data_IF_005658037043
#
_entry.id   IF_005658037043
#
_cell.length_a   1.000
_cell.length_b   1.000
_cell.length_c   1.000
_cell.angle_alpha   90.00
_cell.angle_beta   90.00
_cell.angle_gamma   90.00
#
_symmetry.space_group_name_H-M   'P 1'
#
loop_
_entity.id
_entity.type
_entity.pdbx_description
1 polymer ?
#
# COMPACT_ATOMS: atom_id res chain seq x y z
N UNK A 1 45.04 14.96 -3.09
CA UNK A 1 43.35 13.74 -3.45
C UNK A 1 42.47 14.23 -2.24
N UNK A 2 42.90 14.82 -0.66
CA UNK A 2 42.36 15.07 -0.03
C UNK A 2 41.51 15.78 0.36
N UNK A 3 41.45 17.23 -0.52
CA UNK A 3 41.17 18.57 -0.54
C UNK A 3 39.68 17.92 -1.89
N UNK A 4 39.63 17.08 -2.64
CA UNK A 4 38.29 16.71 -3.10
C UNK A 4 37.62 16.46 -2.21
N UNK A 5 38.07 15.07 -1.33
CA UNK A 5 37.51 14.03 -0.54
C UNK A 5 36.79 15.13 0.28
N UNK A 6 37.24 15.87 1.02
CA UNK A 6 36.86 16.95 2.21
C UNK A 6 35.72 17.87 0.93
N UNK A 7 35.78 18.25 0.33
CA UNK A 7 34.78 19.01 -0.79
C UNK A 7 33.88 18.16 -1.04
N UNK A 8 33.70 16.63 -0.70
CA UNK A 8 32.68 16.07 -1.54
C UNK A 8 32.00 15.39 -0.05
N UNK A 9 33.01 15.56 1.11
CA UNK A 9 32.48 15.13 2.12
C UNK A 9 31.80 16.54 3.24
N UNK A 10 31.83 17.28 2.40
CA UNK A 10 30.87 18.29 3.02
C UNK A 10 29.60 17.28 3.85
N UNK A 11 29.74 17.75 5.00
CA UNK A 11 28.84 16.86 5.61
C UNK A 11 27.48 17.36 5.63
N UNK A 12 26.44 17.16 4.51
CA UNK A 12 25.35 17.09 4.58
C UNK A 12 24.45 17.06 2.38
N UNK A 13 25.84 16.36 2.04
CA UNK A 13 25.77 15.96 0.18
C UNK A 13 24.54 14.95 -0.02
N UNK A 14 23.46 15.98 -0.06
CA UNK A 14 22.24 15.31 -0.77
C UNK A 14 22.61 15.54 -2.43
N UNK A 15 24.03 15.64 -2.50
CA UNK A 15 24.17 16.09 -3.96
C UNK A 15 23.62 14.59 -5.39
N UNK A 16 23.57 13.64 -4.74
CA UNK A 16 23.30 12.37 -5.69
C UNK A 16 21.55 12.74 -5.82
N UNK A 17 21.17 12.96 -4.76
CA UNK A 17 19.44 12.89 -4.76
C UNK A 17 18.64 14.17 -5.33
N UNK A 18 20.06 15.34 -5.37
CA UNK A 18 19.56 17.02 -6.12
C UNK A 18 20.43 16.67 -7.57
N UNK A 19 20.78 15.66 -7.64
CA UNK A 19 21.05 15.33 -9.51
C UNK A 19 20.14 14.69 -9.48
N UNK A 20 19.38 13.62 -9.29
CA UNK A 20 18.29 12.48 -9.33
C UNK A 20 16.33 13.07 -9.83
N UNK A 21 16.99 14.21 -8.62
CA UNK A 21 15.10 15.24 -8.70
C UNK A 21 15.67 16.18 -9.78
N UNK A 22 16.81 16.66 -10.07
CA UNK A 22 16.96 17.83 -10.69
C UNK A 22 16.55 17.30 -12.30
N UNK A 23 17.13 15.67 -12.64
CA UNK A 23 16.77 14.80 -13.96
C UNK A 23 15.52 14.40 -13.93
N UNK A 24 14.70 14.18 -12.79
CA UNK A 24 13.62 13.51 -12.60
C UNK A 24 12.69 14.84 -13.35
N UNK A 25 12.76 16.00 -12.31
CA UNK A 25 11.82 17.20 -12.96
C UNK A 25 12.22 17.40 -14.40
N UNK A 26 13.36 17.87 -14.85
CA UNK A 26 13.96 18.19 -16.41
C UNK A 26 13.00 17.52 -17.08
N UNK A 27 13.19 15.92 -17.04
CA UNK A 27 12.47 14.61 -17.51
C UNK A 27 10.95 14.78 -17.90
N UNK A 28 10.14 15.76 -16.37
CA UNK A 28 8.85 14.85 -16.50
C UNK A 28 7.73 16.68 -16.38
N UNK A 29 8.39 17.74 -15.98
CA UNK A 29 7.71 18.92 -15.22
C UNK A 29 8.14 19.90 -16.88
N UNK A 30 9.14 19.84 -17.46
CA UNK A 30 9.55 20.84 -18.62
C UNK A 30 9.78 22.19 -17.98
N UNK A 31 10.20 22.16 -16.88
CA UNK A 31 10.29 23.84 -15.83
C UNK A 31 11.50 24.43 -15.56
N UNK A 32 12.40 25.58 -15.94
CA UNK A 32 13.21 25.86 -15.80
C UNK A 32 13.46 26.45 -14.08
N UNK A 33 14.12 25.40 -13.26
CA UNK A 33 14.07 25.23 -12.01
C UNK A 33 14.43 26.63 -11.16
N UNK A 34 14.33 27.69 -10.94
CA UNK A 34 14.30 29.05 -10.38
C UNK A 34 13.75 28.07 -8.76
N UNK A 35 14.14 28.14 -7.93
CA UNK A 35 13.55 27.84 -6.50
C UNK A 35 12.89 26.78 -6.22
N UNK A 36 13.43 25.63 -6.88
CA UNK A 36 13.85 24.15 -6.50
C UNK A 36 13.83 23.46 -5.35
N UNK A 37 13.06 22.76 -4.40
CA UNK A 37 13.60 22.27 -3.18
C UNK A 37 12.88 21.00 -3.62
N UNK A 38 14.23 20.06 -3.09
CA UNK A 38 14.67 18.62 -3.38
C UNK A 38 13.34 17.68 -2.48
N UNK A 39 13.70 18.26 -1.21
CA UNK A 39 13.01 17.69 0.08
C UNK A 39 11.57 17.60 -0.33
N UNK A 40 10.90 19.27 -1.22
CA UNK A 40 9.86 18.94 -1.38
C UNK A 40 8.44 18.30 -2.69
N UNK A 41 9.84 18.02 -2.85
CA UNK A 41 9.50 16.76 -4.08
C UNK A 41 8.77 14.98 -3.40
N UNK A 42 10.22 15.25 -2.91
CA UNK A 42 9.80 14.06 -2.06
C UNK A 42 8.97 13.73 -0.64
N UNK A 43 8.68 14.75 0.03
CA UNK A 43 7.67 14.98 1.09
C UNK A 43 6.25 14.86 -0.09
N UNK A 44 6.20 15.24 -1.25
CA UNK A 44 4.48 15.43 -2.27
C UNK A 44 4.49 14.24 -2.40
N UNK A 45 5.69 13.26 -2.93
CA UNK A 45 5.84 12.05 -3.23
C UNK A 45 5.54 11.54 -2.52
N UNK A 46 5.55 10.87 -1.33
CA UNK A 46 5.69 10.61 0.00
C UNK A 46 4.40 10.35 0.28
N UNK A 47 3.47 11.66 0.50
CA UNK A 47 1.94 12.12 1.03
C UNK A 47 1.01 11.45 0.12
N UNK A 48 1.19 11.56 -1.58
CA UNK A 48 0.28 11.21 -2.49
C UNK A 48 0.48 9.36 -1.92
N UNK A 49 1.79 8.60 -2.10
CA UNK A 49 1.75 7.13 -1.83
C UNK A 49 1.20 7.03 -0.71
N UNK A 50 1.16 7.69 0.53
CA UNK A 50 0.71 7.26 1.51
C UNK A 50 -0.91 7.42 1.36
N UNK A 51 -1.59 8.52 0.92
CA UNK A 51 -2.84 8.69 0.58
C UNK A 51 -3.22 7.50 0.16
N UNK A 52 -2.76 6.47 -1.09
CA UNK A 52 -2.78 5.53 -1.69
C UNK A 52 -3.10 4.66 -1.46
N UNK A 53 -2.46 3.95 0.14
CA UNK A 53 -1.87 2.91 0.43
C UNK A 53 -2.76 3.19 1.55
N UNK A 54 -3.25 4.56 2.26
CA UNK A 54 -4.68 4.30 3.01
C UNK A 54 -5.84 4.46 2.46
N UNK A 55 -5.65 4.99 1.59
CA UNK A 55 -7.42 4.69 0.97
C UNK A 55 -7.01 2.87 0.60
N UNK A 56 -6.56 2.17 -0.23
CA UNK A 56 -6.25 1.03 -0.33
C UNK A 56 -6.96 0.43 0.72
N UNK A 57 -6.27 0.10 2.03
CA UNK A 57 -6.46 -0.59 3.40
C UNK A 57 -8.17 -0.07 4.10
N UNK A 58 -8.37 0.93 3.80
CA UNK A 58 -9.71 1.55 4.30
C UNK A 58 -10.97 0.55 3.10
N UNK A 59 -10.77 0.28 1.82
CA UNK A 59 -11.27 -0.40 1.07
C UNK A 59 -11.66 -1.42 1.01
N UNK A 60 -10.28 -2.41 1.02
CA UNK A 60 -9.89 -3.82 1.72
C UNK A 60 -11.06 -4.07 3.33
N UNK A 61 -10.81 -2.89 4.08
CA UNK A 61 -11.22 -2.99 5.50
C UNK A 61 -12.37 -3.13 5.64
N UNK A 62 -13.24 -2.83 4.77
CA UNK A 62 -14.54 -2.75 4.47
C UNK A 62 -14.91 -3.79 3.66
N UNK A 63 -14.63 -3.83 2.91
CA UNK A 63 -14.78 -5.40 1.87
C UNK A 63 -14.93 -6.28 2.95
N UNK A 64 -13.68 -6.56 3.65
CA UNK A 64 -13.73 -7.78 4.89
C UNK A 64 -14.55 -7.86 5.47
N UNK A 65 -14.85 -6.69 6.03
CA UNK A 65 -16.38 -6.16 6.98
C UNK A 65 -17.77 -6.98 6.42
N UNK A 66 -17.73 -6.15 5.04
CA UNK A 66 -18.69 -6.73 4.08
C UNK A 66 -18.72 -8.58 4.15
N UNK A 67 -17.82 -9.47 3.82
CA UNK A 67 -17.62 -10.92 3.61
C UNK A 67 -17.94 -11.20 4.99
N UNK A 68 -17.56 -10.98 6.60
CA UNK A 68 -17.77 -11.07 7.79
C UNK A 68 -19.71 -11.02 7.65
N UNK A 69 -20.40 -10.09 7.05
CA UNK A 69 -21.70 -9.95 6.78
C UNK A 69 -22.28 -10.96 6.36
N UNK A 70 -21.51 -11.47 5.07
CA UNK A 70 -22.44 -12.33 3.84
C UNK A 70 -22.58 -13.87 4.69
N UNK A 71 -20.97 -13.95 5.75
CA UNK A 71 -21.04 -15.31 6.35
C UNK A 71 -21.72 -15.41 7.08
N UNK A 72 -22.17 -14.07 7.89
CA UNK A 72 -22.80 -14.86 9.30
C UNK A 72 -24.54 -14.76 8.70
N UNK A 73 -25.04 -14.09 7.63
CA UNK A 73 -25.93 -14.29 7.23
C UNK A 73 -25.95 -15.88 6.59
N UNK A 74 -25.93 -16.04 5.85
CA UNK A 74 -24.83 -17.44 5.04
C UNK A 74 -24.93 -18.77 6.34
N UNK A 75 -24.55 -18.58 7.13
CA UNK A 75 -24.67 -19.81 8.48
C UNK A 75 -26.28 -19.52 9.42
N UNK A 76 -26.47 -18.06 9.22
CA UNK A 76 -28.04 -17.57 10.08
C UNK A 76 -29.03 -18.50 9.33
N UNK A 77 -29.28 -18.53 7.86
CA UNK A 77 -30.09 -19.64 6.85
C UNK A 77 -29.55 -20.94 6.96
N UNK A 78 -28.28 -21.42 7.45
CA UNK A 78 -27.95 -22.45 7.34
C UNK A 78 -28.75 -23.40 8.60
N UNK A 79 -28.65 -22.50 9.80
CA UNK A 79 -29.26 -22.87 11.43
C UNK A 79 -30.40 -22.79 10.75
N UNK A 80 -31.33 -21.83 10.36
CA UNK A 80 -32.49 -22.03 10.00
C UNK A 80 -32.98 -22.87 9.45
N UNK A 81 -32.49 -23.67 8.31
CA UNK A 81 -33.07 -24.58 7.75
C UNK A 81 -32.84 -25.83 7.76
N UNK A 82 -31.68 -25.95 9.22
CA UNK A 82 -31.86 -27.42 9.82
C UNK A 82 -33.33 -27.23 11.00
N UNK A 83 -33.16 -26.00 11.53
CA UNK A 83 -34.17 -25.95 12.46
C UNK A 83 -36.26 -25.89 11.67
N UNK A 84 -36.13 -25.56 10.54
CA UNK A 84 -37.21 -25.89 9.68
C UNK A 84 -37.52 -27.19 9.61
N UNK A 85 -36.43 -27.87 9.04
CA UNK A 85 -36.61 -29.04 8.90
C UNK A 85 -36.43 -30.64 9.72
N UNK A 86 -36.38 -29.71 11.07
CA UNK A 86 -36.54 -30.60 12.71
C UNK A 86 -37.90 -30.09 13.20
N UNK A 87 -38.81 -29.20 12.60
CA UNK A 87 -39.85 -29.06 12.94
C UNK A 87 -40.85 -29.83 11.76
N UNK A 88 -40.45 -29.89 10.65
CA UNK A 88 -41.51 -30.46 9.91
C UNK A 88 -41.66 -32.29 10.03
N UNK A 89 -39.81 -32.50 10.32
CA UNK A 89 -40.18 -33.76 11.08
C UNK A 89 -41.16 -34.42 11.93
N UNK A 90 -40.60 -33.37 13.23
CA UNK A 90 -41.60 -33.27 14.18
C UNK A 90 -42.93 -33.64 13.87
N UNK A 91 -43.79 -32.66 13.27
CA UNK A 91 -44.85 -32.24 12.44
C UNK A 91 -45.38 -33.52 11.84
N UNK A 92 -44.93 -34.55 10.91
CA UNK A 92 -44.99 -35.42 10.46
C UNK A 92 -44.84 -36.66 11.14
N UNK A 93 -44.62 -36.73 12.60
CA UNK A 93 -44.13 -37.47 12.92
C UNK A 93 -45.33 -37.72 14.55
N UNK A 94 -46.38 -36.57 14.49
CA UNK A 94 -47.32 -36.24 15.35
C UNK A 94 -48.57 -36.62 14.38
N UNK A 95 -49.56 -37.64 15.59
CA UNK A 95 -50.66 -38.32 14.35
C UNK A 95 -51.54 -36.81 14.76
N UNK A 96 -51.24 -36.13 15.39
CA UNK A 96 -52.57 -34.59 15.52
C UNK A 96 -52.18 -33.70 14.71
N UNK A 97 -52.88 -32.74 14.22
CA UNK A 97 -52.34 -31.15 13.48
C UNK A 97 -52.19 -30.43 14.85
N UNK A 98 -50.91 -30.07 14.80
CA UNK A 98 -50.27 -28.82 15.86
C UNK A 98 -50.20 -27.43 15.32
N UNK A 99 -51.35 -26.64 15.15
CA UNK A 99 -51.35 -25.13 14.76
C UNK A 99 -50.18 -24.43 15.24
N UNK A 100 -49.33 -24.36 16.09
CA UNK A 100 -48.28 -23.82 16.71
C UNK A 100 -46.56 -24.14 16.00
N UNK A 101 -46.90 -25.84 15.84
CA UNK A 101 -45.45 -26.23 15.27
C UNK A 101 -45.67 -25.94 13.49
N UNK A 102 -46.94 -25.16 12.76
CA UNK A 102 -47.16 -25.02 11.80
C UNK A 102 -46.79 -23.20 11.54
N UNK A 103 -47.06 -22.77 12.01
CA UNK A 103 -46.49 -21.18 12.26
C UNK A 103 -45.58 -20.76 12.24
N UNK A 104 -44.96 -22.09 13.10
CA UNK A 104 -43.60 -21.56 13.84
C UNK A 104 -42.43 -22.08 12.35
N UNK A 105 -42.90 -22.94 11.73
CA UNK A 105 -42.67 -23.20 10.35
C UNK A 105 -42.71 -21.94 9.52
N UNK A 106 -43.83 -21.39 9.14
CA UNK A 106 -44.12 -20.03 8.52
C UNK A 106 -43.15 -18.70 8.89
N UNK A 107 -42.88 -18.97 10.18
CA UNK A 107 -42.05 -17.73 10.61
C UNK A 107 -40.35 -18.28 10.37
N UNK A 108 -39.83 -19.51 10.37
CA UNK A 108 -38.62 -19.89 9.45
C UNK A 108 -38.45 -19.43 8.53
N UNK A 109 -39.71 -19.54 7.84
CA UNK A 109 -39.25 -19.94 6.49
C UNK A 109 -38.99 -17.87 5.81
N UNK A 110 -40.36 -17.34 6.56
CA UNK A 110 -40.19 -15.97 7.04
C UNK A 110 -38.50 -15.15 7.00
N UNK A 111 -37.97 -15.60 7.91
CA UNK A 111 -37.13 -15.30 8.32
C UNK A 111 -35.16 -16.15 7.46
N UNK A 112 -35.86 -16.91 6.68
CA UNK A 112 -34.81 -17.25 6.15
C UNK A 112 -34.67 -16.40 4.50
N UNK A 113 -36.22 -16.05 4.01
CA UNK A 113 -36.54 -14.93 3.09
C UNK A 113 -35.75 -14.20 2.97
N UNK A 114 -35.93 -13.24 4.56
CA UNK A 114 -35.22 -12.30 4.77
C UNK A 114 -33.50 -12.47 5.22
N UNK A 115 -32.76 -13.40 5.03
CA UNK A 115 -31.88 -13.67 5.61
C UNK A 115 -31.19 -13.55 3.62
N UNK A 116 -31.92 -14.23 2.96
CA UNK A 116 -31.15 -14.15 1.64
C UNK A 116 -31.63 -12.75 1.13
N UNK A 117 -32.67 -11.94 1.20
CA UNK A 117 -32.64 -10.87 0.77
C UNK A 117 -31.34 -10.05 0.98
N UNK A 118 -31.29 -10.07 2.97
CA UNK A 118 -29.92 -8.83 3.24
C UNK A 118 -28.35 -9.71 2.76
N UNK A 119 -28.38 -10.90 2.49
CA UNK A 119 -27.06 -11.65 1.68
C UNK A 119 -26.96 -10.98 0.14
N UNK A 120 -28.17 -10.70 -0.32
CA UNK A 120 -27.99 -9.87 -1.81
C UNK A 120 -27.80 -8.76 -1.71
N UNK A 121 -28.31 -8.40 -0.60
CA UNK A 121 -27.95 -6.52 -0.67
C UNK A 121 -26.32 -5.98 0.08
N UNK A 122 -26.05 -7.34 0.42
CA UNK A 122 -24.26 -6.92 0.99
C UNK A 122 -23.72 -7.32 -0.24
N UNK A 123 -23.89 -8.66 -0.66
CA UNK A 123 -23.31 -8.80 -2.20
C UNK A 123 -23.46 -7.66 -3.04
N UNK A 124 -24.45 -7.14 -2.96
CA UNK A 124 -24.46 -5.53 -4.51
C UNK A 124 -23.60 -4.68 -3.50
N UNK A 125 -23.23 -4.53 -1.93
CA UNK A 125 -22.25 -3.55 -1.34
C UNK A 125 -20.93 -3.64 -1.65
N UNK A 126 -20.64 -5.28 -1.69
CA UNK A 126 -19.35 -5.73 -1.92
C UNK A 126 -18.95 -5.01 -3.31
N UNK A 127 -19.84 -5.41 -4.44
CA UNK A 127 -19.37 -5.38 -5.61
C UNK A 127 -19.42 -3.76 -6.36
N UNK A 128 -20.22 -3.12 -5.66
CA UNK A 128 -19.76 -1.44 -5.99
C UNK A 128 -18.83 -0.96 -5.14
N UNK A 129 -18.12 -1.43 -3.70
CA UNK A 129 -16.98 -1.13 -3.40
C UNK A 129 -15.93 -1.78 -3.96
N UNK A 130 -15.95 -2.85 -4.50
CA UNK A 130 -15.04 -3.19 -5.28
C UNK A 130 -14.88 -2.59 -6.60
N UNK A 131 -15.88 -2.55 -7.26
CA UNK A 131 -15.78 -1.44 -8.74
C UNK A 131 -15.41 0.08 -7.73
N UNK A 132 -15.54 0.68 -7.26
CA UNK A 132 -14.42 2.02 -6.59
C UNK A 132 -13.22 1.75 -6.21
N UNK A 133 -12.96 0.60 -5.95
CA UNK A 133 -11.57 0.13 -5.32
C UNK A 133 -10.92 -0.10 -6.90
N UNK A 134 -11.29 -0.91 -7.40
CA UNK A 134 -10.77 -0.96 -9.11
C UNK A 134 -11.02 0.69 -9.73
N UNK A 135 -11.42 1.30 -9.86
CA UNK A 135 -11.39 2.52 -10.26
C UNK A 135 -10.36 3.11 -9.69
N UNK A 136 -10.17 3.05 -8.32
CA UNK A 136 -9.08 4.08 -7.01
C UNK A 136 -7.87 3.70 -7.89
N UNK A 137 -7.73 2.30 -7.85
CA UNK A 137 -6.41 1.19 -8.67
C UNK A 137 -5.81 1.98 -9.55
N UNK A 138 -6.88 1.75 -11.24
CA UNK A 138 -6.68 2.41 -11.99
C UNK A 138 -6.05 4.30 -12.29
N UNK A 139 -6.88 5.16 -11.21
CA UNK A 139 -6.54 6.24 -11.30
C UNK A 139 -5.39 6.68 -10.72
N UNK A 140 -4.94 5.78 -9.64
CA UNK A 140 -3.66 5.98 -8.94
C UNK A 140 -2.04 5.32 -9.33
N UNK A 141 -2.57 4.55 -10.45
CA UNK A 141 -1.53 4.03 -10.83
C UNK A 141 -0.10 4.41 -11.77
N UNK A 142 -0.84 6.10 -12.00
CA UNK A 142 -0.06 6.46 -12.79
C UNK A 142 0.84 7.80 -11.80
N UNK A 143 0.42 8.05 -10.74
CA UNK A 143 1.01 8.60 -9.49
C UNK A 143 1.89 7.44 -8.76
N UNK A 144 1.56 6.37 -8.51
CA UNK A 144 2.72 5.53 -7.90
C UNK A 144 4.05 5.42 -8.76
N UNK A 145 3.47 5.24 -10.21
CA UNK A 145 4.63 4.93 -11.14
C UNK A 145 5.31 6.16 -11.25
N UNK A 146 4.89 7.12 -11.05
CA UNK A 146 6.07 7.84 -10.89
C UNK A 146 6.84 8.24 -9.57
N UNK A 147 6.30 7.62 -8.47
CA UNK A 147 7.12 7.84 -7.19
C UNK A 147 7.93 6.83 -7.53
N UNK A 148 7.76 5.74 -8.05
CA UNK A 148 8.82 4.21 -8.29
C UNK A 148 9.59 4.67 -9.47
N UNK A 149 9.74 5.98 -10.66
CA UNK A 149 10.17 6.53 -10.85
C UNK A 149 11.40 7.13 -10.32
N UNK A 150 10.89 7.94 -9.84
CA UNK A 150 11.54 9.59 -8.69
C UNK A 150 12.42 8.58 -7.89
N UNK A 151 12.19 7.29 -7.38
CA UNK A 151 13.26 6.63 -6.30
C UNK A 151 14.16 6.02 -7.22
N UNK A 152 13.56 5.33 -8.42
CA UNK A 152 14.75 4.76 -9.40
C UNK A 152 15.77 5.66 -9.83
N UNK A 153 15.80 7.42 -10.32
CA UNK A 153 16.55 8.06 -10.74
C UNK A 153 17.35 8.11 -9.39
N UNK A 154 16.95 8.66 -7.87
CA UNK A 154 17.48 8.72 -6.77
C UNK A 154 18.92 7.33 -6.67
N UNK A 155 18.10 5.88 -6.79
CA UNK A 155 18.68 4.93 -6.73
C UNK A 155 20.14 4.93 -7.69
N UNK A 156 19.64 4.97 -8.80
CA UNK A 156 20.99 5.25 -10.23
C UNK A 156 21.74 6.25 -9.60
N UNK A 157 21.39 7.55 -9.29
CA UNK A 157 22.59 8.34 -8.44
C UNK A 157 23.26 8.10 -7.63
N UNK A 158 22.58 7.00 -6.64
CA UNK A 158 23.30 6.70 -5.53
C UNK A 158 24.58 5.74 -6.00
N UNK A 159 23.83 4.37 -6.88
CA UNK A 159 25.58 4.02 -7.52
C UNK A 159 26.46 4.57 -7.95
N UNK A 160 25.76 5.22 -9.07
CA UNK A 160 26.60 6.07 -9.34
C UNK A 160 28.28 6.94 -8.85
N UNK A 161 27.35 7.61 -7.35
CA UNK A 161 28.22 8.16 -6.43
C UNK A 161 29.09 7.66 -5.79
N UNK A 162 28.63 6.03 -5.38
CA UNK A 162 29.33 5.00 -4.77
C UNK A 162 30.20 4.33 -5.73
N UNK A 163 29.98 4.05 -6.60
CA UNK A 163 31.06 3.36 -7.68
C UNK A 163 32.19 4.41 -7.80
N UNK A 164 32.18 5.67 -7.84
CA UNK A 164 33.03 6.81 -8.13
C UNK A 164 33.81 6.72 -6.65
N UNK A 165 33.25 6.99 -5.48
CA UNK A 165 34.22 6.58 -4.27
C UNK A 165 34.66 5.57 -3.69
N UNK A 166 34.36 4.33 -4.45
CA UNK A 166 34.87 2.86 -4.83
C UNK A 166 36.23 2.91 -5.46
N UNK A 167 36.17 3.64 -6.56
CA UNK A 167 37.15 4.12 -7.38
C UNK A 167 38.63 4.68 -6.89
N UNK A 168 38.03 5.59 -6.30
CA UNK A 168 39.16 6.38 -5.51
C UNK A 168 40.22 5.92 -4.41
N UNK A 169 39.03 4.93 -3.85
CA UNK A 169 39.42 4.19 -2.55
C UNK A 169 40.31 2.50 -3.08
N UNK A 170 40.36 2.28 -4.35
CA UNK A 170 40.90 1.66 -4.96
C UNK A 170 42.56 2.11 -5.80
N UNK A 171 42.94 3.26 -4.99
CA UNK A 171 44.22 3.66 -5.50
C UNK A 171 45.34 3.77 -4.89
N UNK A 172 46.63 2.87 -4.80
CA UNK A 172 47.62 2.63 -4.43
C UNK A 172 48.74 3.47 -3.40
N UNK A 173 48.02 5.03 -3.94
CA UNK A 173 48.76 6.17 -3.55
C UNK A 173 47.09 6.76 -1.91
N UNK A 174 46.63 5.97 -1.74
CA UNK A 174 45.69 6.60 -0.69
C UNK A 174 46.74 6.14 1.17
N UNK A 175 46.71 7.37 1.74
CA UNK A 175 47.06 7.55 3.47
C UNK A 175 45.78 6.84 3.89
N UNK A 176 45.68 6.13 5.44
CA UNK A 176 44.89 5.88 5.96
C UNK A 176 43.82 7.05 6.25
N UNK A 177 44.06 8.45 6.35
CA UNK A 177 42.72 8.89 6.58
C UNK A 177 41.96 9.12 5.53
N UNK A 178 42.52 9.04 4.19
CA UNK A 178 41.86 8.95 2.81
C UNK A 178 40.84 7.50 2.95
N UNK A 179 41.34 6.79 3.49
CA UNK A 179 40.22 5.32 3.55
C UNK A 179 39.33 5.94 4.45
N UNK A 180 39.31 6.26 5.75
CA UNK A 180 38.53 6.41 6.59
C UNK A 180 37.37 7.29 6.04
N UNK A 181 37.74 8.60 5.18
CA UNK A 181 37.00 9.68 4.91
C UNK A 181 36.13 8.81 3.75
N UNK A 182 36.38 8.01 3.24
CA UNK A 182 35.78 7.32 1.92
C UNK A 182 34.65 6.29 2.43
N UNK A 183 34.96 5.64 3.70
CA UNK A 183 34.41 4.44 4.34
C UNK A 183 32.84 5.51 4.84
N UNK A 184 33.17 6.80 5.62
CA UNK A 184 32.82 7.23 6.24
C UNK A 184 31.62 7.67 5.00
N UNK A 185 32.03 8.35 4.23
CA UNK A 185 30.98 8.66 2.84
C UNK A 185 29.90 7.99 2.68
N UNK A 186 30.77 6.76 2.15
CA UNK A 186 29.71 5.53 1.99
C UNK A 186 28.83 5.44 2.57
N UNK A 187 29.25 5.16 4.47
CA UNK A 187 28.09 4.88 5.24
C UNK A 187 27.24 6.18 5.45
N UNK A 188 27.66 7.37 5.17
CA UNK A 188 26.10 8.11 5.05
C UNK A 188 25.35 8.39 3.45
N UNK A 189 25.90 8.21 2.94
CA UNK A 189 24.92 8.17 1.67
C UNK A 189 24.00 7.13 1.54
N UNK A 190 25.13 5.72 2.19
CA UNK A 190 23.89 4.52 2.45
C UNK A 190 22.93 4.81 3.25
N UNK A 191 22.84 5.61 4.38
CA UNK A 191 21.55 5.56 5.21
C UNK A 191 21.34 6.90 4.75
N UNK A 192 21.58 7.68 4.21
CA UNK A 192 20.74 8.61 3.39
C UNK A 192 19.85 8.04 2.18
N UNK A 193 20.17 6.85 1.37
CA UNK A 193 19.27 6.12 0.51
C UNK A 193 17.66 5.57 1.17
N UNK A 194 18.50 4.92 2.28
CA UNK A 194 17.73 4.01 3.01
C UNK A 194 16.35 4.94 3.72
N UNK A 195 16.86 5.94 4.45
CA UNK A 195 16.13 6.88 4.33
C UNK A 195 14.56 7.39 4.01
N UNK A 196 15.62 7.76 2.32
CA UNK A 196 14.61 8.28 0.98
C UNK A 196 13.42 6.69 0.49
N UNK A 197 14.02 5.55 0.76
CA UNK A 197 13.29 4.70 0.29
C UNK A 197 12.22 4.51 1.30
N UNK A 198 12.72 4.68 2.80
CA UNK A 198 11.45 4.75 3.54
C UNK A 198 10.76 5.53 3.40
N UNK A 199 10.87 6.77 3.55
CA UNK A 199 9.84 7.70 2.93
C UNK A 199 9.17 7.67 1.80
N UNK A 200 9.59 7.16 0.58
CA UNK A 200 9.04 7.46 0.02
C UNK A 200 8.03 6.12 -0.94
N UNK A 201 8.39 4.91 -0.74
CA UNK A 201 8.26 3.44 -0.34
C UNK A 201 7.49 2.81 0.87
N UNK A 202 7.63 3.49 2.20
CA UNK A 202 7.36 3.18 3.04
C UNK A 202 7.58 1.83 3.88
N UNK A 203 8.96 1.61 3.61
CA UNK A 203 9.48 0.14 4.00
C UNK A 203 8.84 -0.61 5.47
#
# INVERSE_FOLDING_TARGET
MLKSIEKYISIESNRFIEKAIKAYVNTYYKNNLEGFSCKKIIEEKSKTLNYIRKKRKEYKGEMISIERSINSLENTYIALDIEKNERITLVKNNRSFVLEEHRGIEDIESAMKESLRLIEVEKKKYEELKNKLDTFNDLSMEDERLVYLLFNYIRREFFRERKFILRMLDSEDLNEFDLILGFEYISIITKKTLLVEEELLGG
#
